data_IF_945218969436
#
_entry.id   IF_945218969436
#
_cell.length_a   1.000
_cell.length_b   1.000
_cell.length_c   1.000
_cell.angle_alpha   90.00
_cell.angle_beta   90.00
_cell.angle_gamma   90.00
#
_symmetry.space_group_name_H-M   'P 1'
#
loop_
_entity.id
_entity.type
_entity.pdbx_description
1 polymer ?
#
# COMPACT_ATOMS: atom_id res chain seq x y z
N UNK A 1 25.44 20.96 11.36
CA UNK A 1 25.18 19.43 10.45
C UNK A 1 26.56 19.17 9.70
N UNK A 2 26.93 18.47 10.47
CA UNK A 2 28.10 17.22 9.85
C UNK A 2 28.08 16.99 8.91
N UNK A 3 29.31 16.56 8.32
CA UNK A 3 29.09 15.83 6.80
C UNK A 3 28.59 14.60 6.58
N UNK A 4 28.33 14.17 7.51
CA UNK A 4 28.08 12.44 7.73
C UNK A 4 26.64 12.95 7.27
N UNK A 5 25.52 13.85 7.73
CA UNK A 5 24.30 14.12 7.82
C UNK A 5 23.83 14.34 6.04
N UNK A 6 24.48 15.01 5.46
CA UNK A 6 24.76 15.23 3.98
C UNK A 6 24.70 14.23 3.03
N UNK A 7 25.49 13.09 3.65
CA UNK A 7 26.25 12.13 3.19
C UNK A 7 24.76 11.12 3.07
N UNK A 8 23.88 11.06 4.15
CA UNK A 8 22.94 10.42 4.64
C UNK A 8 21.66 10.49 3.37
N UNK A 9 21.39 11.83 3.29
CA UNK A 9 20.11 12.55 3.01
C UNK A 9 20.67 12.22 1.52
N UNK A 10 22.08 12.15 0.88
CA UNK A 10 22.64 11.77 -0.55
C UNK A 10 21.98 10.49 -1.17
N UNK A 11 22.49 9.90 -0.09
CA UNK A 11 22.06 7.87 0.36
C UNK A 11 20.85 7.85 -0.61
N UNK A 12 19.42 8.49 0.91
CA UNK A 12 18.71 8.44 0.69
C UNK A 12 17.82 8.63 -0.55
N UNK A 13 17.95 10.20 -1.13
CA UNK A 13 18.00 10.68 -2.58
C UNK A 13 18.46 9.72 -3.62
N UNK A 14 19.44 9.23 -3.06
CA UNK A 14 19.82 7.93 -4.64
C UNK A 14 18.65 6.84 -4.49
N UNK A 15 18.43 6.38 -3.66
CA UNK A 15 17.19 5.21 -3.44
C UNK A 15 15.88 5.62 -3.92
N UNK A 16 15.54 6.86 -3.98
CA UNK A 16 14.12 7.40 -4.14
C UNK A 16 13.56 7.15 -5.52
N UNK A 17 14.65 7.18 -6.67
CA UNK A 17 13.51 6.43 -7.85
C UNK A 17 13.46 4.94 -7.91
N UNK A 18 14.36 4.33 -7.01
CA UNK A 18 14.34 2.81 -7.13
C UNK A 18 12.95 2.50 -6.54
N UNK A 19 12.62 2.99 -5.16
CA UNK A 19 11.62 2.92 -4.28
C UNK A 19 10.21 3.56 -5.03
N UNK A 20 10.19 4.54 -6.15
CA UNK A 20 9.00 5.10 -6.66
C UNK A 20 8.97 3.84 -7.85
N UNK A 21 9.96 3.92 -8.38
CA UNK A 21 9.52 2.79 -9.56
C UNK A 21 8.89 1.27 -9.19
N UNK A 22 9.10 0.69 -7.97
CA UNK A 22 8.59 -0.71 -8.07
C UNK A 22 7.26 -0.27 -6.90
N UNK A 23 7.52 0.51 -6.04
CA UNK A 23 6.23 0.51 -5.37
C UNK A 23 5.06 2.07 -4.88
N UNK A 24 5.79 3.10 -5.88
CA UNK A 24 5.14 4.40 -6.19
C UNK A 24 3.67 4.36 -6.47
N UNK A 25 2.94 3.27 -6.41
CA UNK A 25 1.27 2.97 -6.36
C UNK A 25 0.69 3.39 -4.88
N UNK A 26 1.69 3.37 -3.64
CA UNK A 26 1.84 3.66 -2.42
C UNK A 26 2.07 4.81 -2.01
N UNK A 27 2.92 5.32 -2.42
CA UNK A 27 3.82 6.71 -1.93
C UNK A 27 2.72 8.49 -2.42
N UNK A 28 1.55 8.09 -3.11
CA UNK A 28 0.59 8.68 -2.92
C UNK A 28 1.05 9.87 -4.28
N UNK A 29 0.74 9.31 -5.74
CA UNK A 29 1.09 10.08 -6.30
C UNK A 29 -0.33 11.24 -7.09
N UNK A 30 -1.01 11.82 -6.07
CA UNK A 30 -2.40 12.62 -6.99
C UNK A 30 -2.01 12.64 -8.15
N UNK A 31 -2.31 11.85 -9.28
CA UNK A 31 -2.47 12.74 -10.13
C UNK A 31 -3.85 13.36 -10.30
N UNK A 32 -3.62 14.51 -9.85
CA UNK A 32 -4.30 15.76 -10.58
C UNK A 32 -4.89 15.76 -12.20
N UNK A 33 -5.99 15.03 -12.60
CA UNK A 33 -6.76 15.26 -13.73
C UNK A 33 -7.46 16.41 -13.74
N UNK A 34 -6.79 17.60 -13.62
CA UNK A 34 -7.12 18.57 -15.00
C UNK A 34 -8.11 18.32 -16.29
N UNK A 35 -9.15 18.05 -16.17
CA UNK A 35 -10.05 18.86 -17.67
C UNK A 35 -11.10 19.60 -17.25
N UNK A 36 -11.30 20.49 -17.60
CA UNK A 36 -12.92 21.23 -17.46
C UNK A 36 -13.30 20.85 -19.03
N UNK A 37 -14.48 20.15 -18.82
CA UNK A 37 -15.75 20.85 -19.96
C UNK A 37 -16.94 20.28 -19.54
N UNK A 38 -17.64 21.47 -19.60
CA UNK A 38 -19.07 21.39 -19.08
C UNK A 38 -20.06 20.53 -20.40
N UNK A 39 -20.98 19.79 -20.41
CA UNK A 39 -22.00 19.16 -21.11
C UNK A 39 -23.00 18.75 -20.28
N UNK A 40 -23.98 19.70 -19.96
CA UNK A 40 -25.57 18.57 -19.78
C UNK A 40 -25.86 17.39 -20.67
N UNK A 41 -25.94 16.45 -20.51
CA UNK A 41 -26.91 15.89 -20.91
C UNK A 41 -27.51 14.90 -20.11
N UNK A 42 -29.01 14.26 -19.93
CA UNK A 42 -29.56 14.01 -18.89
C UNK A 42 -30.08 12.02 -18.94
N UNK A 43 -30.24 11.84 -17.49
CA UNK A 43 -30.38 10.66 -17.61
C UNK A 43 -30.12 9.01 -18.11
N UNK A 44 -30.32 7.77 -17.90
CA UNK A 44 -30.47 7.62 -16.20
C UNK A 44 -30.20 6.39 -15.30
N UNK A 45 -30.54 6.78 -14.19
CA UNK A 45 -30.24 5.72 -12.88
C UNK A 45 -28.28 4.85 -12.78
N UNK A 46 -27.81 5.60 -12.09
CA UNK A 46 -26.76 4.94 -11.47
C UNK A 46 -27.12 3.77 -10.58
N UNK A 47 -26.91 2.85 -10.99
CA UNK A 47 -27.37 1.45 -10.35
C UNK A 47 -26.05 1.63 -9.54
N UNK A 48 -25.97 1.37 -8.24
CA UNK A 48 -25.26 0.89 -7.24
C UNK A 48 -24.56 -0.49 -7.59
N UNK A 49 -23.28 -0.02 -7.67
CA UNK A 49 -22.21 -1.41 -8.04
C UNK A 49 -22.70 -2.46 -7.29
N UNK A 50 -23.36 -3.49 -7.58
CA UNK A 50 -23.22 -4.73 -7.41
C UNK A 50 -21.87 -5.36 -7.04
N UNK A 51 -22.01 -4.97 -5.62
CA UNK A 51 -20.48 -5.37 -4.87
C UNK A 51 -20.76 -7.20 -4.47
N UNK A 52 -20.34 -8.01 -5.86
CA UNK A 52 -20.39 -9.32 -5.37
C UNK A 52 -19.13 -10.01 -5.17
N UNK A 53 -19.07 -10.39 -4.09
CA UNK A 53 -17.97 -11.77 -3.41
C UNK A 53 -17.76 -12.51 -4.35
N UNK A 54 -17.08 -12.69 -4.91
CA UNK A 54 -16.32 -14.04 -6.30
C UNK A 54 -15.39 -14.87 -5.66
N UNK A 55 -16.07 -15.59 -4.64
CA UNK A 55 -15.24 -16.88 -4.08
C UNK A 55 -14.43 -17.81 -5.08
N UNK A 56 -14.17 -17.68 -6.02
CA UNK A 56 -13.72 -18.45 -7.55
C UNK A 56 -12.21 -18.62 -7.52
N UNK A 57 -11.69 -19.69 -7.41
CA UNK A 57 -10.56 -20.22 -7.82
C UNK A 57 -9.37 -19.76 -8.47
N UNK A 58 -9.71 -18.91 -8.57
CA UNK A 58 -8.37 -18.07 -9.65
C UNK A 58 -8.78 -16.62 -8.61
N UNK A 59 -8.67 -15.85 -7.62
CA UNK A 59 -9.48 -15.08 -6.67
C UNK A 59 -7.81 -14.80 -6.26
N UNK A 60 -7.01 -13.45 -6.45
CA UNK A 60 -6.03 -13.13 -5.62
C UNK A 60 -5.91 -13.59 -4.21
N UNK A 61 -4.94 -14.36 -3.41
CA UNK A 61 -4.76 -14.48 -2.11
C UNK A 61 -3.98 -13.20 -1.55
N UNK A 62 -4.77 -13.02 -0.21
CA UNK A 62 -3.57 -11.43 0.39
C UNK A 62 -2.75 -12.28 0.97
N UNK A 63 -1.35 -11.73 1.56
CA UNK A 63 -0.33 -12.08 1.80
C UNK A 63 -0.70 -11.66 3.12
N UNK A 64 0.27 -12.82 3.80
CA UNK A 64 0.18 -12.62 5.42
C UNK A 64 1.45 -11.86 5.67
N UNK A 65 1.58 -11.11 6.55
CA UNK A 65 2.90 -10.58 7.15
C UNK A 65 2.64 -11.31 8.50
N UNK A 66 3.64 -11.74 9.04
CA UNK A 66 4.40 -12.63 10.36
C UNK A 66 5.38 -11.93 11.17
N UNK A 67 6.67 -11.36 9.92
CA UNK A 67 7.98 -10.69 10.34
C UNK A 67 8.43 -9.76 11.41
N UNK A 68 9.20 -9.30 11.25
CA UNK A 68 9.30 -8.71 12.08
C UNK A 68 11.08 -7.54 11.53
N UNK A 69 11.84 -8.54 10.79
CA UNK A 69 13.25 -7.41 10.31
C UNK A 69 12.33 -6.94 8.79
N UNK A 70 13.46 -5.97 9.01
CA UNK A 70 13.82 -4.75 7.54
C UNK A 70 13.23 -6.05 6.51
N UNK A 71 14.03 -6.91 6.03
CA UNK A 71 14.33 -7.98 4.64
C UNK A 71 12.83 -8.35 4.70
N UNK A 72 11.94 -8.89 5.93
CA UNK A 72 10.53 -9.61 5.79
C UNK A 72 9.11 -8.51 5.40
N UNK A 73 9.85 -7.24 5.94
CA UNK A 73 9.11 -6.18 5.37
C UNK A 73 8.80 -5.79 4.21
N UNK A 74 9.96 -6.04 3.33
CA UNK A 74 10.63 -5.93 1.67
C UNK A 74 9.69 -7.24 1.07
N UNK A 75 9.75 -8.22 1.82
CA UNK A 75 9.13 -9.67 0.99
C UNK A 75 7.83 -9.36 0.97
N UNK A 76 7.42 -8.88 2.19
CA UNK A 76 5.84 -8.84 2.15
C UNK A 76 5.45 -7.79 1.09
N UNK A 77 6.29 -6.55 1.29
CA UNK A 77 5.61 -5.59 0.15
C UNK A 77 5.28 -5.68 -1.27
N UNK A 78 6.83 -6.54 -1.35
CA UNK A 78 6.54 -7.31 -2.83
C UNK A 78 5.70 -8.01 -3.30
N UNK A 79 5.54 -8.86 -2.36
CA UNK A 79 4.26 -9.78 -2.34
C UNK A 79 2.14 -8.88 -2.45
N UNK A 80 2.69 -8.06 -1.48
CA UNK A 80 0.98 -7.51 -1.63
C UNK A 80 0.68 -6.28 -3.02
N UNK A 81 2.02 -6.11 -3.61
CA UNK A 81 2.02 -5.54 -4.75
C UNK A 81 1.79 -6.60 -5.69
N UNK A 82 2.11 -7.43 -6.14
CA UNK A 82 1.93 -8.84 -6.92
C UNK A 82 0.32 -8.83 -6.55
N UNK A 83 -0.26 -9.04 -5.36
CA UNK A 83 -1.35 -9.25 -4.95
C UNK A 83 -2.63 -8.06 -5.54
N UNK A 84 -1.51 -6.57 -5.12
CA UNK A 84 -2.79 -5.56 -5.77
C UNK A 84 -2.99 -5.55 -6.91
N UNK A 85 -1.49 -5.57 -8.40
CA UNK A 85 -1.65 -5.65 -9.73
C UNK A 85 -2.63 -6.42 -10.02
N UNK A 86 -2.56 -8.06 -9.35
CA UNK A 86 -3.73 -9.04 -9.88
C UNK A 86 -5.29 -8.69 -9.51
N UNK A 87 -5.71 -8.08 -8.54
CA UNK A 87 -6.69 -7.33 -8.11
C UNK A 87 -7.29 -6.74 -8.67
N UNK A 88 -6.35 -5.20 -9.60
CA UNK A 88 -6.39 -4.11 -10.45
C UNK A 88 -6.68 -4.75 -11.89
N UNK A 89 -5.93 -5.86 -12.48
CA UNK A 89 -6.07 -6.72 -13.20
C UNK A 89 -7.41 -7.40 -13.75
N UNK A 90 -8.15 -8.10 -12.45
CA UNK A 90 -9.31 -8.25 -12.76
C UNK A 90 -10.46 -7.39 -12.73
N UNK A 91 -10.10 -5.84 -12.12
CA UNK A 91 -11.07 -5.21 -11.90
C UNK A 91 -11.17 -4.61 -13.73
N UNK A 92 -10.47 -4.58 -14.39
CA UNK A 92 -10.39 -4.17 -15.74
C UNK A 92 -11.01 -5.25 -16.87
N UNK A 93 -10.96 -6.81 -16.32
CA UNK A 93 -11.26 -7.38 -17.05
C UNK A 93 -13.11 -8.03 -17.20
N UNK A 94 -13.53 -7.66 -16.18
CA UNK A 94 -15.28 -7.70 -15.80
C UNK A 94 -15.61 -6.45 -15.45
N UNK A 95 -16.96 -6.96 -15.55
CA UNK A 95 -18.36 -5.72 -14.82
C UNK A 95 -18.34 -5.78 -13.51
N UNK A 96 -17.49 -6.73 -12.42
CA UNK A 96 -17.60 -6.96 -11.28
C UNK A 96 -16.05 -6.57 -10.60
N UNK A 97 -16.62 -5.59 -9.72
CA UNK A 97 -15.57 -4.90 -9.20
C UNK A 97 -14.84 -5.91 -7.60
N UNK A 98 -14.27 -6.11 -7.76
CA UNK A 98 -12.93 -7.23 -6.63
C UNK A 98 -12.44 -5.95 -5.92
N UNK A 99 -12.93 -5.90 -4.57
CA UNK A 99 -12.14 -5.27 -3.49
C UNK A 99 -10.91 -6.03 -2.78
N UNK A 100 -9.37 -4.86 -3.12
CA UNK A 100 -8.81 -5.74 -2.30
C UNK A 100 -8.18 -5.43 -0.92
N UNK A 101 -7.99 -6.25 -0.31
CA UNK A 101 -7.81 -6.43 1.46
C UNK A 101 -6.87 -5.21 1.46
N UNK A 102 -6.93 -4.05 2.62
CA UNK A 102 -5.78 -3.11 3.35
C UNK A 102 -4.43 -4.11 3.59
N UNK A 103 -3.88 -3.22 3.94
CA UNK A 103 -2.16 -3.42 4.57
C UNK A 103 -2.53 -4.16 5.75
N UNK A 104 -3.27 -3.61 7.00
CA UNK A 104 -3.67 -3.70 8.15
C UNK A 104 -4.61 -5.18 8.03
N UNK A 105 -4.98 -5.53 7.36
CA UNK A 105 -5.61 -6.88 7.40
C UNK A 105 -4.83 -7.53 7.51
N UNK A 106 -3.62 -7.59 6.42
CA UNK A 106 -3.13 -8.67 6.05
C UNK A 106 -2.23 -8.63 7.27
N UNK A 107 -1.82 -8.09 8.29
CA UNK A 107 -0.97 -8.98 9.38
C UNK A 107 -1.47 -9.81 10.15
N UNK A 108 -0.49 -10.48 11.08
CA UNK A 108 -0.70 -12.16 11.57
C UNK A 108 -1.80 -10.96 12.78
N UNK A 109 -2.80 -11.43 13.10
CA UNK A 109 -3.48 -10.94 14.39
C UNK A 109 -2.56 -11.32 16.06
N UNK A 110 -1.72 -12.15 15.80
CA UNK A 110 -1.35 -12.57 17.07
C UNK A 110 -0.16 -11.39 17.43
N UNK A 111 0.31 -10.98 16.13
CA UNK A 111 1.51 -9.69 16.00
C UNK A 111 1.08 -8.73 16.06
N UNK A 112 -0.28 -8.05 15.76
CA UNK A 112 -0.94 -6.92 15.02
C UNK A 112 -0.64 -6.01 16.33
N UNK A 113 -1.39 -6.52 17.79
CA UNK A 113 -1.53 -5.67 18.83
C UNK A 113 -0.15 -5.10 19.37
N UNK A 114 0.60 -6.37 19.43
CA UNK A 114 1.70 -5.65 20.01
C UNK A 114 2.76 -4.67 18.89
N UNK A 115 2.77 -5.09 17.63
CA UNK A 115 2.66 -4.07 16.63
C UNK A 115 2.35 -2.44 17.04
N UNK A 116 0.91 -2.72 16.94
CA UNK A 116 0.38 -1.00 16.86
C UNK A 116 1.39 -0.16 18.28
N UNK A 117 1.15 -1.24 19.29
CA UNK A 117 1.59 -0.52 20.42
C UNK A 117 3.25 -0.32 20.59
N UNK A 118 4.15 -1.14 20.09
CA UNK A 118 6.08 -0.98 19.97
C UNK A 118 6.17 -0.74 19.15
N UNK A 119 5.47 -0.44 17.99
CA UNK A 119 6.56 -0.03 16.53
C UNK A 119 5.47 0.91 16.25
N UNK A 120 4.15 1.44 15.91
CA UNK A 120 3.54 2.55 15.81
C UNK A 120 3.22 3.15 16.73
N UNK A 121 3.52 2.96 18.21
CA UNK A 121 3.16 4.07 19.13
C UNK A 121 1.76 4.11 19.38
N UNK A 122 0.77 3.62 18.47
CA UNK A 122 -0.24 4.28 18.53
C UNK A 122 -1.18 2.80 18.88
N UNK A 123 -2.84 2.99 19.26
CA UNK A 123 -3.48 2.23 19.96
C UNK A 123 -4.49 0.93 18.31
N UNK A 124 -4.48 0.46 18.73
CA UNK A 124 -5.08 -0.24 17.53
C UNK A 124 -6.29 0.67 16.84
N UNK A 125 -7.06 0.81 16.96
CA UNK A 125 -8.13 1.37 17.06
C UNK A 125 -7.74 3.23 16.14
N UNK A 126 -6.62 3.32 16.05
CA UNK A 126 -6.26 4.63 15.74
C UNK A 126 -5.48 4.39 14.47
N UNK A 127 -4.91 3.23 14.15
CA UNK A 127 -3.86 3.22 12.98
C UNK A 127 -4.48 3.14 11.88
N UNK A 128 -4.08 3.79 10.97
CA UNK A 128 -4.60 4.18 9.63
C UNK A 128 -3.92 3.33 8.63
N UNK A 129 -4.54 3.33 7.28
CA UNK A 129 -3.70 2.53 6.30
C UNK A 129 -2.59 2.94 6.01
N UNK A 130 -2.72 4.81 5.87
CA UNK A 130 -1.32 5.25 5.75
C UNK A 130 -0.08 4.84 6.86
N UNK A 131 -0.40 5.01 8.53
CA UNK A 131 0.24 4.47 9.07
C UNK A 131 0.75 3.04 8.61
N UNK A 132 -0.13 2.23 8.33
CA UNK A 132 0.95 0.66 7.63
C UNK A 132 1.73 1.30 6.55
N UNK A 133 1.30 1.85 5.64
CA UNK A 133 2.46 2.24 4.41
C UNK A 133 3.48 2.98 4.32
N UNK A 134 3.56 3.68 5.95
CA UNK A 134 4.39 4.40 5.75
C UNK A 134 5.39 3.65 6.73
N UNK A 135 5.17 2.45 7.24
CA UNK A 135 6.16 1.84 8.43
C UNK A 135 6.59 0.35 7.52
N UNK A 136 6.05 0.29 6.52
CA UNK A 136 6.55 -0.75 5.78
C UNK A 136 7.63 -0.16 4.62
N UNK A 137 6.92 1.22 3.80
CA UNK A 137 8.00 1.72 3.36
C UNK A 137 9.34 1.99 3.90
N UNK A 138 9.33 2.71 4.99
CA UNK A 138 10.57 2.61 6.09
C UNK A 138 11.41 1.70 6.04
N UNK A 139 10.83 0.73 5.71
CA UNK A 139 12.07 -0.83 5.98
C UNK A 139 13.30 -0.80 4.63
N UNK A 140 12.86 0.13 3.74
CA UNK A 140 13.92 0.96 2.65
C UNK A 140 14.63 1.62 2.68
N UNK A 141 14.38 2.48 4.20
CA UNK A 141 15.94 3.44 4.64
C UNK A 141 16.26 2.65 4.86
N UNK A 142 17.57 2.96 4.32
CA UNK A 142 18.59 2.53 5.09
C UNK A 142 19.15 2.36 6.54
N UNK A 143 19.64 1.58 7.30
CA UNK A 143 19.86 1.39 8.34
C UNK A 143 21.13 2.26 8.68
N UNK A 144 20.60 3.19 8.79
CA UNK A 144 21.68 4.56 9.24
C UNK A 144 21.89 4.97 10.91
N UNK A 145 21.62 3.46 11.60
CA UNK A 145 22.04 3.99 13.10
C UNK A 145 23.54 4.12 13.29
N UNK A 146 23.90 5.38 13.78
CA UNK A 146 24.91 5.55 14.51
C UNK A 146 25.78 5.05 15.35
#
# INVERSE_FOLDING_TARGET
>A
MGEQGQRLDSLAEAVRPHVEARWGLFTGSKRSGSVGEEHEVRGPSARDPMVTLAAGANMPVPPLYRGNSKQEKRDFMDSYMVYKRRVDALNQGTQTQVFGMPIGACIEQSILVRFCRFELFKPKVTVTEEDWKRYFLDAWNPDFTA
#
